data_IF_659972538055
#
_entry.id   IF_659972538055
#
_cell.length_a   1.000
_cell.length_b   1.000
_cell.length_c   1.000
_cell.angle_alpha   90.00
_cell.angle_beta   90.00
_cell.angle_gamma   90.00
#
_symmetry.space_group_name_H-M   'P 1'
#
loop_
_entity.id
_entity.type
_entity.pdbx_description
1 polymer ?
#
# COMPACT_ATOMS: atom_id res chain seq x y z
N UNK A 1 -1.93 -24.68 -19.90
CA UNK A 1 -1.49 -23.40 -20.38
C UNK A 1 -1.87 -22.09 -19.38
N UNK A 2 -3.40 -22.14 -18.72
CA UNK A 2 -3.89 -20.74 -17.97
C UNK A 2 -3.06 -21.51 -16.69
N UNK A 3 -3.00 -22.44 -16.17
CA UNK A 3 -1.65 -22.54 -15.24
C UNK A 3 -0.55 -22.02 -15.03
N UNK A 4 -0.11 -22.54 -16.41
CA UNK A 4 1.32 -22.55 -16.57
C UNK A 4 1.08 -20.98 -17.20
N UNK A 5 0.49 -20.21 -17.33
CA UNK A 5 0.61 -18.49 -17.28
C UNK A 5 0.41 -18.14 -16.13
N UNK A 6 0.14 -18.52 -14.72
CA UNK A 6 -0.22 -18.10 -13.87
C UNK A 6 -1.88 -17.73 -13.98
N UNK A 7 -2.48 -17.57 -15.05
CA UNK A 7 -3.93 -17.31 -14.78
C UNK A 7 -5.09 -18.51 -14.25
N UNK A 8 -5.52 -18.12 -12.78
CA UNK A 8 -6.37 -18.88 -12.17
C UNK A 8 -8.10 -18.40 -12.68
N UNK A 9 -8.71 -19.31 -13.29
CA UNK A 9 -9.90 -18.85 -13.56
C UNK A 9 -10.77 -19.82 -14.70
N UNK A 10 -12.04 -19.77 -14.53
CA UNK A 10 -12.79 -21.03 -15.54
C UNK A 10 -14.55 -19.95 -16.30
N UNK A 11 -14.44 -18.77 -15.54
CA UNK A 11 -15.53 -17.65 -15.98
C UNK A 11 -15.53 -17.21 -17.40
N UNK A 12 -16.60 -17.23 -18.24
CA UNK A 12 -16.16 -16.53 -19.19
C UNK A 12 -15.39 -15.38 -19.82
N UNK A 13 -15.58 -14.46 -19.47
CA UNK A 13 -15.03 -12.98 -18.42
C UNK A 13 -13.43 -13.63 -18.92
N UNK A 14 -13.35 -14.13 -18.02
CA UNK A 14 -11.70 -14.76 -18.13
C UNK A 14 -11.35 -15.38 -19.24
N UNK A 15 -11.97 -15.92 -19.90
CA UNK A 15 -11.67 -16.98 -20.99
C UNK A 15 -11.44 -16.22 -22.20
N UNK A 16 -12.29 -14.67 -22.46
CA UNK A 16 -12.10 -14.03 -23.03
C UNK A 16 -11.53 -13.52 -23.06
N UNK A 17 -10.92 -12.70 -22.14
CA UNK A 17 -9.42 -12.11 -22.13
C UNK A 17 -8.09 -12.98 -22.08
N UNK A 18 -8.40 -14.39 -22.11
CA UNK A 18 -7.16 -15.35 -21.91
C UNK A 18 -7.12 -15.26 -23.69
N UNK A 19 -8.21 -15.49 -24.44
CA UNK A 19 -8.47 -15.36 -26.21
C UNK A 19 -7.87 -14.06 -26.45
N UNK A 20 -7.80 -13.25 -26.34
CA UNK A 20 -7.60 -11.95 -25.95
C UNK A 20 -5.48 -11.63 -25.91
N UNK A 21 -5.69 -12.12 -25.17
CA UNK A 21 -4.21 -12.24 -24.40
C UNK A 21 -3.41 -12.85 -25.20
N UNK A 22 -3.99 -14.39 -25.79
CA UNK A 22 -3.00 -15.50 -27.10
C UNK A 22 -3.02 -14.43 -28.39
N UNK A 23 -4.11 -13.52 -29.09
CA UNK A 23 -4.05 -12.61 -29.74
C UNK A 23 -2.90 -11.73 -30.13
N UNK A 24 -3.40 -10.93 -28.75
CA UNK A 24 -2.15 -10.04 -29.12
C UNK A 24 -0.38 -10.04 -28.47
N UNK A 25 -0.42 -11.32 -27.79
CA UNK A 25 0.91 -11.29 -27.52
C UNK A 25 2.11 -11.32 -28.27
N UNK A 26 1.41 -11.87 -29.37
CA UNK A 26 2.89 -11.71 -30.88
C UNK A 26 3.24 -10.59 -31.55
N UNK A 27 2.16 -9.48 -31.27
CA UNK A 27 2.32 -8.04 -31.71
C UNK A 27 3.41 -7.24 -30.88
N UNK A 28 3.63 -6.28 -31.52
CA UNK A 28 4.36 -5.08 -30.74
C UNK A 28 3.75 -3.89 -30.53
N UNK A 29 2.09 -4.26 -30.14
CA UNK A 29 0.99 -3.36 -29.99
C UNK A 29 1.56 -2.81 -28.16
N UNK A 30 1.15 -1.83 -28.27
CA UNK A 30 0.85 -1.43 -26.82
C UNK A 30 -0.14 -1.35 -25.80
N UNK A 31 -0.36 -2.28 -24.78
CA UNK A 31 -1.77 -2.97 -24.23
C UNK A 31 -1.36 -2.46 -22.70
N UNK A 32 -3.04 -1.60 -22.55
CA UNK A 32 -3.37 -0.71 -21.49
C UNK A 32 -4.14 -1.95 -20.43
N UNK A 33 -3.82 -2.15 -19.41
CA UNK A 33 -4.37 -3.43 -18.55
C UNK A 33 -5.29 -2.02 -17.63
N UNK A 34 -6.44 -2.39 -17.49
CA UNK A 34 -7.49 -2.16 -16.40
C UNK A 34 -8.17 -2.81 -15.91
N UNK A 35 -8.39 -2.15 -14.54
CA UNK A 35 -8.93 -3.34 -13.08
C UNK A 35 -8.49 -2.75 -12.16
N UNK A 36 -9.40 -3.19 -10.54
CA UNK A 36 -9.22 -2.65 -9.11
C UNK A 36 -7.74 -3.29 -9.13
N UNK A 37 -7.33 -2.82 -7.90
CA UNK A 37 -6.55 -2.88 -6.90
C UNK A 37 -6.40 -4.65 -6.67
N UNK A 38 -5.48 -5.38 -6.92
CA UNK A 38 -5.62 -6.64 -6.28
C UNK A 38 -6.13 -7.70 -7.51
N UNK A 39 -6.60 -7.25 -8.40
CA UNK A 39 -7.57 -8.40 -9.37
C UNK A 39 -6.53 -8.99 -9.97
N UNK A 40 -5.41 -8.77 -10.08
CA UNK A 40 -3.95 -9.67 -11.06
C UNK A 40 -3.56 -9.00 -12.14
N UNK A 41 -3.66 -7.49 -12.27
CA UNK A 41 -3.01 -7.26 -13.68
C UNK A 41 -1.74 -7.51 -13.88
N UNK A 42 -0.70 -7.65 -12.85
CA UNK A 42 0.39 -8.06 -13.03
C UNK A 42 0.89 -9.74 -13.87
N UNK A 43 -0.35 -10.20 -13.43
CA UNK A 43 0.06 -11.64 -13.91
C UNK A 43 -0.52 -11.97 -15.08
N UNK A 44 -1.57 -10.96 -15.83
CA UNK A 44 -2.21 -10.63 -17.38
C UNK A 44 -0.88 -9.78 -18.02
N UNK A 45 -0.25 -9.10 -17.57
CA UNK A 45 0.84 -8.80 -18.00
C UNK A 45 2.11 -9.71 -18.33
N UNK A 46 3.00 -10.33 -17.34
CA UNK A 46 3.42 -11.41 -17.20
C UNK A 46 3.25 -12.89 -18.74
N UNK A 47 1.84 -13.20 -18.70
CA UNK A 47 1.37 -13.99 -19.43
C UNK A 47 1.43 -13.24 -21.03
N UNK A 48 1.01 -12.01 -21.15
CA UNK A 48 1.42 -11.39 -22.14
C UNK A 48 2.97 -11.32 -22.90
N UNK A 49 3.81 -10.96 -22.05
CA UNK A 49 5.27 -11.68 -22.28
C UNK A 49 5.46 -12.46 -22.46
N UNK A 50 5.61 -13.70 -21.68
CA UNK A 50 5.77 -15.07 -21.82
C UNK A 50 5.07 -15.49 -23.37
N UNK A 51 3.91 -15.20 -24.35
CA UNK A 51 3.56 -15.02 -24.88
C UNK A 51 4.00 -15.22 -26.24
N UNK A 52 5.09 -14.10 -26.31
CA UNK A 52 5.59 -12.91 -27.05
C UNK A 52 6.62 -13.03 -27.71
N UNK A 53 6.76 -13.13 -29.08
CA UNK A 53 8.52 -13.31 -29.53
C UNK A 53 9.32 -12.64 -28.60
N UNK A 54 9.71 -12.07 -27.44
CA UNK A 54 9.98 -10.88 -26.23
C UNK A 54 10.24 -12.23 -25.23
N UNK A 55 9.97 -13.06 -24.95
CA UNK A 55 9.80 -14.71 -24.13
C UNK A 55 10.87 -14.08 -23.23
N UNK A 56 12.32 -14.58 -23.64
CA UNK A 56 13.63 -14.88 -23.80
C UNK A 56 14.48 -13.54 -23.29
N UNK A 57 13.83 -12.01 -23.47
CA UNK A 57 13.94 -11.27 -23.39
C UNK A 57 13.75 -10.69 -21.86
N UNK A 58 14.51 -9.75 -21.11
CA UNK A 58 14.15 -8.71 -20.52
C UNK A 58 12.52 -8.13 -19.92
N UNK A 59 11.81 -8.32 -18.95
CA UNK A 59 10.94 -8.04 -18.20
C UNK A 59 10.90 -6.70 -17.16
N UNK A 60 10.93 -5.53 -17.70
CA UNK A 60 11.04 -4.96 -16.60
C UNK A 60 9.30 -4.14 -16.11
N UNK A 61 9.96 -4.42 -14.40
CA UNK A 61 8.76 -3.71 -14.09
C UNK A 61 8.87 -2.98 -13.40
N UNK A 62 7.53 -1.70 -13.43
CA UNK A 62 8.18 -0.55 -12.55
C UNK A 62 6.61 0.20 -12.23
N UNK A 63 6.61 0.39 -10.88
CA UNK A 63 5.58 0.39 -9.98
C UNK A 63 5.55 2.56 -9.86
N UNK A 64 4.68 3.04 -10.59
CA UNK A 64 5.04 4.38 -10.65
C UNK A 64 4.38 5.12 -9.68
N UNK A 65 3.39 4.32 -8.46
CA UNK A 65 3.05 5.24 -7.67
C UNK A 65 3.87 4.80 -6.66
N UNK A 66 4.30 3.91 -6.31
CA UNK A 66 5.52 3.39 -5.10
C UNK A 66 7.33 4.40 -5.50
N UNK A 67 7.70 5.13 -6.44
CA UNK A 67 8.34 6.06 -6.76
C UNK A 67 7.81 7.18 -6.68
N UNK A 68 8.29 8.14 -5.63
CA UNK A 68 8.58 9.67 -5.40
C UNK A 68 8.27 10.41 -7.04
N UNK A 69 7.46 11.34 -6.88
CA UNK A 69 7.26 11.70 -8.27
C UNK A 69 8.30 12.69 -9.23
N UNK A 70 9.36 13.19 -8.25
CA UNK A 70 10.21 13.55 -8.62
C UNK A 70 11.27 13.10 -8.58
N UNK A 71 11.21 11.18 -8.54
CA UNK A 71 12.21 10.47 -8.79
C UNK A 71 12.10 9.98 -10.11
N UNK A 72 10.89 9.54 -10.48
CA UNK A 72 10.35 8.82 -11.54
C UNK A 72 10.55 8.94 -12.60
N UNK A 73 11.48 10.36 -13.08
CA UNK A 73 11.66 10.34 -14.31
C UNK A 73 13.00 10.20 -14.36
N UNK A 74 13.39 10.44 -13.22
CA UNK A 74 15.57 9.60 -13.46
C UNK A 74 15.56 8.56 -13.55
N UNK A 75 14.35 7.70 -12.92
CA UNK A 75 14.57 6.08 -12.59
C UNK A 75 13.97 5.43 -14.02
N UNK A 76 13.23 6.37 -14.60
CA UNK A 76 12.32 5.33 -15.70
C UNK A 76 13.42 5.75 -16.95
N UNK A 77 13.98 7.49 -17.40
CA UNK A 77 15.01 7.32 -18.30
C UNK A 77 16.48 7.47 -18.09
N UNK A 78 16.57 7.79 -16.68
CA UNK A 78 18.15 7.42 -16.34
C UNK A 78 18.65 8.76 -16.08
N UNK A 79 19.99 9.18 -15.52
CA UNK A 79 20.59 10.62 -15.51
C UNK A 79 21.74 10.81 -15.37
N UNK A 80 22.76 11.72 -16.13
CA UNK A 80 23.90 12.15 -15.89
C UNK A 80 24.86 12.47 -14.16
N UNK A 81 25.56 12.68 -14.25
CA UNK A 81 26.51 13.28 -13.22
C UNK A 81 26.12 14.68 -13.10
N UNK A 82 25.52 15.51 -12.03
CA UNK A 82 25.11 16.94 -11.89
C UNK A 82 23.29 16.92 -12.42
N UNK A 83 23.10 15.90 -12.95
CA UNK A 83 21.71 16.42 -13.30
C UNK A 83 20.92 16.88 -12.08
N UNK A 84 21.13 16.51 -10.63
CA UNK A 84 20.25 17.47 -10.11
C UNK A 84 20.76 17.34 -8.60
N UNK A 85 20.80 17.40 -7.45
CA UNK A 85 21.15 17.68 -5.62
C UNK A 85 21.20 16.26 -5.88
N UNK A 86 22.20 15.61 -5.52
CA UNK A 86 22.32 13.97 -5.39
C UNK A 86 23.13 12.98 -6.64
N UNK A 87 23.01 13.84 -7.82
CA UNK A 87 23.04 13.11 -8.52
C UNK A 87 25.03 12.50 -8.59
N UNK A 88 25.62 11.93 -8.11
CA UNK A 88 27.02 11.61 -7.36
C UNK A 88 26.84 10.99 -9.15
N UNK A 89 26.80 9.80 -9.68
CA UNK A 89 26.96 9.34 -11.20
C UNK A 89 26.01 9.20 -11.87
N UNK A 90 26.28 8.97 -13.08
CA UNK A 90 25.26 8.72 -14.11
C UNK A 90 25.09 7.07 -13.41
N UNK A 91 23.53 7.20 -13.66
CA UNK A 91 22.95 6.29 -13.80
C UNK A 91 21.68 5.72 -14.68
N UNK A 92 22.03 3.71 -15.38
CA UNK A 92 20.83 3.78 -16.30
C UNK A 92 19.49 3.73 -16.01
N UNK A 93 18.59 4.21 -16.79
CA UNK A 93 17.04 4.31 -16.46
C UNK A 93 16.51 2.85 -16.88
N UNK A 94 14.98 2.41 -16.59
CA UNK A 94 14.19 1.32 -16.42
C UNK A 94 14.21 1.13 -18.22
N UNK A 95 13.95 2.04 -18.94
CA UNK A 95 13.90 1.92 -20.37
C UNK A 95 14.75 1.36 -20.92
N UNK A 96 16.47 1.57 -20.94
CA UNK A 96 17.58 1.29 -21.06
C UNK A 96 17.65 -0.47 -20.86
N UNK A 97 17.42 -0.72 -19.56
CA UNK A 97 17.12 -1.94 -18.94
C UNK A 97 16.48 -2.84 -19.55
N UNK A 98 15.11 -2.59 -20.08
CA UNK A 98 14.46 -2.96 -21.03
C UNK A 98 14.89 -2.88 -22.38
N UNK A 99 15.72 -2.32 -22.97
CA UNK A 99 15.70 -2.39 -24.41
C UNK A 99 15.64 -4.07 -25.39
N UNK A 100 15.20 -4.05 -26.03
CA UNK A 100 14.81 -5.46 -27.07
C UNK A 100 13.68 -6.08 -26.07
N UNK A 101 13.37 -5.87 -25.14
CA UNK A 101 12.57 -6.57 -24.05
C UNK A 101 11.26 -5.64 -23.98
N UNK A 102 10.51 -6.07 -22.59
CA UNK A 102 9.17 -5.45 -22.15
C UNK A 102 8.94 -4.45 -21.08
N UNK A 103 8.66 -3.47 -21.05
CA UNK A 103 8.19 -2.58 -19.57
C UNK A 103 6.82 -2.95 -19.45
N UNK A 104 6.98 -2.87 -17.75
CA UNK A 104 5.34 -3.28 -17.92
C UNK A 104 5.18 -1.75 -16.58
N UNK A 105 4.67 -0.85 -16.80
CA UNK A 105 4.48 0.52 -16.18
C UNK A 105 3.01 0.33 -15.26
N UNK A 106 3.41 -0.11 -14.02
CA UNK A 106 2.32 -0.12 -13.08
C UNK A 106 1.42 1.11 -12.81
N UNK A 107 0.16 1.44 -12.21
CA UNK A 107 -0.13 2.50 -11.63
C UNK A 107 0.57 3.72 -12.79
N UNK A 108 0.14 3.77 -13.86
CA UNK A 108 0.39 4.81 -14.48
C UNK A 108 -0.15 5.80 -14.50
N UNK A 109 -1.45 5.80 -14.19
CA UNK A 109 -2.36 7.20 -13.64
C UNK A 109 -1.17 8.16 -13.12
N UNK A 110 -0.38 7.48 -11.97
CA UNK A 110 0.44 8.62 -10.91
C UNK A 110 1.43 9.15 -11.80
N UNK A 111 1.73 8.87 -13.09
CA UNK A 111 2.90 9.94 -14.25
C UNK A 111 2.30 11.91 -13.76
N UNK A 112 3.22 12.38 -13.23
CA UNK A 112 3.21 13.73 -13.93
C UNK A 112 2.94 14.03 -14.96
N UNK A 113 2.07 15.36 -15.41
CA UNK A 113 2.39 15.51 -16.98
C UNK A 113 3.78 15.42 -17.75
N UNK A 114 4.82 15.92 -17.03
CA UNK A 114 6.07 15.81 -17.24
C UNK A 114 6.61 14.83 -18.04
N UNK A 115 6.36 13.75 -17.41
CA UNK A 115 6.86 12.50 -17.26
C UNK A 115 6.24 11.97 -18.87
N UNK A 116 4.67 12.08 -18.76
CA UNK A 116 4.19 11.61 -19.77
C UNK A 116 4.56 12.26 -20.76
N UNK A 117 4.85 13.60 -21.15
CA UNK A 117 5.37 13.90 -22.58
C UNK A 117 6.38 12.83 -22.83
N UNK A 118 7.73 12.46 -21.96
CA UNK A 118 8.87 11.44 -22.27
C UNK A 118 8.26 10.62 -22.52
N UNK A 119 7.58 10.02 -21.62
CA UNK A 119 7.07 8.54 -22.20
C UNK A 119 6.30 8.75 -23.73
N UNK A 120 5.44 9.62 -24.15
CA UNK A 120 4.46 9.83 -25.30
C UNK A 120 5.60 9.26 -26.22
N UNK A 121 7.36 10.15 -26.30
CA UNK A 121 8.48 10.44 -27.30
C UNK A 121 8.93 8.77 -27.74
N UNK A 122 8.77 8.17 -26.18
CA UNK A 122 9.41 6.88 -26.45
C UNK A 122 8.39 5.68 -26.94
N UNK A 123 7.04 6.27 -26.88
CA UNK A 123 6.12 5.45 -27.62
C UNK A 123 5.88 5.33 -28.98
N UNK A 124 5.73 6.77 -29.45
CA UNK A 124 5.91 7.34 -30.99
C UNK A 124 7.61 6.75 -31.66
N UNK A 125 8.73 7.61 -31.38
CA UNK A 125 9.61 7.62 -32.01
C UNK A 125 10.69 6.67 -31.62
N UNK A 126 10.66 5.75 -30.39
CA UNK A 126 11.46 4.55 -29.66
C UNK A 126 12.24 5.71 -29.17
N UNK A 127 12.13 7.45 -28.70
CA UNK A 127 13.86 8.18 -28.45
C UNK A 127 13.40 8.77 -27.32
N UNK A 128 14.43 8.65 -26.44
CA UNK A 128 14.36 9.53 -24.91
C UNK A 128 16.19 10.15 -24.85
N UNK A 129 15.98 10.94 -23.92
CA UNK A 129 17.16 11.70 -23.08
C UNK A 129 17.04 11.45 -21.82
N UNK A 130 18.28 11.17 -20.94
CA UNK A 130 18.92 10.97 -19.65
C UNK A 130 18.38 12.27 -19.25
N UNK A 131 18.37 12.66 -18.10
CA UNK A 131 17.79 13.61 -16.79
C UNK A 131 19.11 14.58 -17.19
N UNK A 132 19.34 15.78 -17.63
CA UNK A 132 20.81 16.40 -17.47
C UNK A 132 21.26 16.20 -18.67
N UNK A 133 20.89 15.53 -19.87
CA UNK A 133 21.45 15.60 -20.83
C UNK A 133 21.04 15.91 -22.35
N UNK A 134 21.86 16.39 -23.09
CA UNK A 134 20.91 16.70 -24.92
C UNK A 134 21.37 15.67 -25.49
N UNK A 135 21.47 14.43 -25.20
CA UNK A 135 22.28 13.30 -25.98
C UNK A 135 20.73 12.45 -26.14
N UNK A 136 20.29 12.36 -27.80
CA UNK A 136 19.26 11.01 -27.67
C UNK A 136 19.72 9.93 -27.90
N UNK A 137 18.76 8.81 -27.47
CA UNK A 137 19.37 8.19 -27.34
C UNK A 137 17.88 6.90 -27.78
N UNK A 138 17.79 6.00 -28.65
CA UNK A 138 16.84 5.23 -28.60
C UNK A 138 16.53 3.74 -28.14
N UNK A 139 15.80 3.60 -27.68
CA UNK A 139 14.92 1.81 -27.18
C UNK A 139 14.03 1.44 -28.23
N UNK A 140 14.45 0.20 -28.33
CA UNK A 140 13.04 -1.00 -28.49
C UNK A 140 12.44 -1.91 -27.66
N UNK A 141 11.48 -0.96 -26.76
CA UNK A 141 10.88 -1.78 -25.73
C UNK A 141 9.31 -1.78 -25.49
N UNK A 142 8.88 -2.94 -25.78
CA UNK A 142 7.62 -3.17 -25.99
C UNK A 142 6.99 -2.73 -24.59
N UNK A 143 5.85 -1.67 -24.59
CA UNK A 143 5.00 -1.22 -23.52
C UNK A 143 3.65 -1.70 -23.34
N UNK A 144 3.69 -2.61 -21.50
CA UNK A 144 2.47 -2.82 -21.06
C UNK A 144 1.92 -2.34 -19.90
N UNK A 145 0.72 -0.86 -20.01
CA UNK A 145 0.52 -0.67 -19.06
C UNK A 145 -0.63 -0.60 -17.86
N UNK A 146 -0.58 -0.25 -17.05
CA UNK A 146 -1.29 -1.09 -15.83
C UNK A 146 -2.30 -0.17 -15.00
N UNK A 147 -3.23 0.37 -14.72
CA UNK A 147 -3.78 1.24 -13.81
C UNK A 147 -5.51 0.95 -13.43
N UNK A 148 -5.80 1.48 -11.96
CA UNK A 148 -6.79 0.65 -11.22
C UNK A 148 -7.55 2.60 -11.29
N UNK A 149 -7.03 3.54 -11.79
CA UNK A 149 -7.67 4.94 -12.34
C UNK A 149 -8.47 4.72 -13.61
N UNK A 150 -9.57 5.42 -14.03
CA UNK A 150 -10.07 5.57 -14.99
C UNK A 150 -9.34 6.73 -15.79
N UNK A 151 -8.32 6.18 -16.68
CA UNK A 151 -7.67 7.68 -17.65
C UNK A 151 -8.51 8.35 -18.21
N UNK A 152 -9.77 7.97 -18.37
CA UNK A 152 -10.82 8.74 -19.36
C UNK A 152 -11.51 9.75 -18.75
N UNK A 153 -11.47 10.03 -17.79
CA UNK A 153 -11.77 10.83 -16.82
C UNK A 153 -10.43 11.31 -16.15
N UNK A 154 -9.72 11.08 -16.13
CA UNK A 154 -8.09 11.88 -15.81
C UNK A 154 -8.03 12.86 -17.73
N UNK A 155 -8.15 12.40 -18.18
CA UNK A 155 -7.75 13.26 -19.35
C UNK A 155 -8.91 14.40 -19.44
N UNK A 156 -10.43 14.26 -18.98
CA UNK A 156 -11.35 15.36 -18.82
C UNK A 156 -10.67 16.58 -18.02
N UNK A 157 -10.07 15.39 -17.05
CA UNK A 157 -9.41 16.90 -15.50
C UNK A 157 -8.13 17.32 -16.10
N UNK A 158 -7.91 17.07 -16.83
CA UNK A 158 -6.48 17.47 -17.68
C UNK A 158 -5.30 17.15 -16.33
N UNK A 159 -5.56 15.90 -15.83
CA UNK A 159 -4.14 15.63 -15.21
C UNK A 159 -3.33 14.33 -15.52
N UNK A 160 -4.48 13.68 -17.14
CA UNK A 160 -3.58 12.79 -17.72
C UNK A 160 -3.80 12.97 -19.14
N UNK A 161 -2.91 13.35 -19.74
CA UNK A 161 -2.67 13.60 -21.42
C UNK A 161 -3.37 13.04 -22.06
N UNK A 162 -4.43 13.60 -23.44
CA UNK A 162 -5.37 13.51 -23.94
C UNK A 162 -4.43 12.20 -25.45
N UNK A 163 -2.79 12.77 -25.78
CA UNK A 163 -2.43 12.27 -26.62
C UNK A 163 -1.50 10.85 -26.19
N UNK A 164 -1.21 10.95 -25.10
CA UNK A 164 -0.62 9.52 -24.37
C UNK A 164 -1.75 8.30 -24.07
N UNK A 165 -2.45 9.04 -23.62
CA UNK A 165 -4.59 7.81 -23.67
C UNK A 165 -4.26 7.43 -24.67
N UNK A 166 -4.89 8.34 -26.00
CA UNK A 166 -4.72 7.46 -26.91
C UNK A 166 -3.83 6.23 -27.70
N UNK A 167 -3.01 6.70 -27.74
CA UNK A 167 -1.20 5.89 -27.88
C UNK A 167 -1.58 4.37 -26.80
N UNK A 168 -1.36 4.73 -25.89
CA UNK A 168 -1.97 3.32 -24.91
C UNK A 168 -3.09 2.72 -25.01
N UNK A 169 -4.30 3.15 -25.36
CA UNK A 169 -5.47 2.44 -25.58
C UNK A 169 -5.63 2.10 -26.75
N UNK A 170 -4.54 1.61 -27.97
CA UNK A 170 -4.74 0.96 -28.60
C UNK A 170 -4.99 -0.90 -28.75
N UNK A 171 -4.82 -1.14 -27.83
CA UNK A 171 -5.41 -2.26 -27.02
C UNK A 171 -5.79 -2.04 -25.30
N UNK A 172 -6.98 -2.53 -25.01
CA UNK A 172 -7.57 -2.33 -23.71
C UNK A 172 -7.62 -3.78 -22.94
N UNK A 173 -7.36 -4.12 -22.07
CA UNK A 173 -7.79 -5.37 -21.37
C UNK A 173 -8.39 -4.80 -19.89
N UNK A 174 -9.85 -5.05 -20.01
CA UNK A 174 -10.56 -5.07 -18.49
C UNK A 174 -10.48 -6.22 -17.70
N UNK A 175 -10.04 -6.32 -16.15
CA UNK A 175 -9.80 -7.64 -15.72
C UNK A 175 -11.34 -7.20 -14.66
N UNK A 176 -12.22 -8.00 -14.55
CA UNK A 176 -12.65 -7.86 -13.77
C UNK A 176 -12.73 -7.92 -12.20
N UNK A 177 -13.68 -7.31 -11.22
CA UNK A 177 -13.34 -7.56 -9.87
C UNK A 177 -14.08 -8.74 -9.33
N UNK A 178 -12.89 -9.76 -8.58
CA UNK A 178 -13.68 -10.82 -7.62
C UNK A 178 -14.90 -11.43 -7.83
N UNK A 179 -15.49 -9.94 -7.50
CA UNK A 179 -17.24 -9.98 -6.81
C UNK A 179 -17.76 -10.06 -8.16
N UNK A 180 -18.07 -9.69 -9.66
CA UNK A 180 -17.82 -10.00 -10.61
C UNK A 180 -17.86 -11.24 -11.29
N UNK A 181 -16.61 -12.40 -10.49
CA UNK A 181 -16.23 -13.57 -11.38
C UNK A 181 -16.47 -14.51 -9.97
N UNK A 182 -17.40 -14.33 -9.58
CA UNK A 182 -17.33 -15.20 -8.07
C UNK A 182 -16.97 -16.93 -8.10
N UNK A 183 -17.60 -17.36 -9.29
CA UNK A 183 -17.42 -18.66 -9.76
C UNK A 183 -15.36 -19.23 -9.65
N UNK A 184 -15.18 -18.36 -10.33
CA UNK A 184 -13.34 -18.61 -10.05
C UNK A 184 -12.55 -18.62 -8.71
N UNK A 185 -14.02 -18.29 -7.01
CA UNK A 185 -13.35 -18.28 -6.14
C UNK A 185 -12.88 -19.54 -5.85
N UNK A 186 -13.82 -20.84 -6.05
CA UNK A 186 -12.75 -22.14 -5.59
C UNK A 186 -11.29 -22.52 -6.00
N UNK A 187 -11.54 -22.41 -7.43
CA UNK A 187 -10.23 -22.50 -8.52
C UNK A 187 -9.13 -21.65 -7.70
N UNK A 188 -9.63 -20.42 -7.48
CA UNK A 188 -8.46 -19.29 -6.61
C UNK A 188 -8.30 -19.88 -5.24
N UNK A 189 -8.86 -20.32 -4.72
CA UNK A 189 -8.85 -21.17 -3.47
C UNK A 189 -7.94 -22.24 -3.44
N UNK A 190 -8.15 -23.52 -4.14
CA UNK A 190 -7.43 -24.47 -4.30
C UNK A 190 -6.60 -23.79 -4.69
N UNK A 191 -5.97 -23.80 -5.84
CA UNK A 191 -4.58 -22.76 -5.91
C UNK A 191 -3.66 -22.64 -4.91
N UNK A 192 -4.20 -21.24 -4.35
CA UNK A 192 -3.51 -20.73 -3.11
C UNK A 192 -3.18 -21.44 -2.34
N UNK A 193 -3.99 -22.15 -1.62
CA UNK A 193 -3.87 -23.39 -0.64
C UNK A 193 -2.83 -24.07 -1.12
N UNK A 194 -2.93 -24.32 -2.06
CA UNK A 194 -1.84 -25.53 -2.82
C UNK A 194 -0.61 -25.28 -2.81
N UNK A 195 -0.56 -23.42 -3.27
CA UNK A 195 0.95 -23.06 -3.29
C UNK A 195 1.23 -22.69 -1.45
N UNK A 196 0.26 -22.39 -0.59
CA UNK A 196 0.60 -22.06 0.83
C UNK A 196 1.18 -23.62 1.20
N UNK A 197 0.86 -25.05 1.47
CA UNK A 197 0.52 -26.06 1.75
C UNK A 197 2.11 -26.62 1.59
N UNK A 198 2.61 -26.19 -0.27
CA UNK A 198 4.49 -26.70 -0.99
C UNK A 198 4.95 -25.80 -0.43
N UNK A 199 5.04 -24.21 0.34
CA UNK A 199 5.96 -23.55 0.82
C UNK A 199 5.98 -23.81 2.13
N UNK A 200 4.90 -23.90 3.28
CA UNK A 200 5.46 -24.14 4.52
C UNK A 200 5.38 -25.60 4.99
N UNK A 201 4.85 -26.46 4.24
CA UNK A 201 4.95 -27.93 4.70
C UNK A 201 3.86 -28.08 5.76
N UNK A 202 2.68 -27.69 5.86
CA UNK A 202 2.02 -27.31 6.73
C UNK A 202 0.51 -28.49 6.36
N UNK A 203 -0.37 -29.60 7.90
CA UNK A 203 -1.19 -29.98 6.92
C UNK A 203 -2.65 -29.11 7.08
N UNK A 204 -3.08 -28.94 6.05
CA UNK A 204 -4.61 -28.77 6.27
C UNK A 204 -6.01 -29.21 5.55
N UNK A 205 -6.92 -29.13 6.93
CA UNK A 205 -8.22 -30.50 6.38
C UNK A 205 -9.36 -29.72 5.46
N UNK A 206 -9.40 -29.02 5.35
CA UNK A 206 -10.06 -28.35 4.15
C UNK A 206 -10.58 -27.25 4.84
N UNK A 207 -11.78 -26.41 4.17
CA UNK A 207 -12.85 -25.50 4.42
C UNK A 207 -14.32 -26.28 4.94
N UNK A 208 -15.07 -25.83 5.97
CA UNK A 208 -16.45 -26.39 5.45
C UNK A 208 -17.36 -25.82 4.52
N UNK A 209 -18.73 -26.84 4.38
CA UNK A 209 -19.12 -26.04 3.22
C UNK A 209 -19.77 -24.70 3.81
N UNK A 210 -19.97 -24.10 4.76
CA UNK A 210 -20.86 -22.93 5.36
C UNK A 210 -19.17 -21.75 5.35
N UNK A 211 -18.47 -22.18 4.80
CA UNK A 211 -17.02 -21.40 5.65
C UNK A 211 -16.89 -21.12 3.91
N UNK A 212 -17.20 -22.07 2.76
CA UNK A 212 -17.36 -21.85 1.54
C UNK A 212 -18.51 -20.35 0.87
N UNK A 213 -19.62 -20.33 1.65
CA UNK A 213 -20.74 -19.99 1.62
C UNK A 213 -20.05 -18.48 2.06
N UNK A 214 -19.47 -18.53 2.88
CA UNK A 214 -19.10 -17.28 3.73
C UNK A 214 -18.50 -16.52 2.53
N UNK A 215 -17.60 -17.20 1.71
CA UNK A 215 -16.29 -16.21 1.04
C UNK A 215 -17.14 -16.03 -0.26
N UNK A 216 -18.38 -17.01 -0.53
CA UNK A 216 -18.77 -16.10 -1.76
C UNK A 216 -19.84 -14.85 -1.74
N UNK A 217 -20.09 -14.67 -0.50
CA UNK A 217 -21.30 -13.63 -0.12
C UNK A 217 -20.11 -12.13 0.07
N UNK A 218 -18.77 -12.61 0.57
CA UNK A 218 -17.93 -11.16 0.51
C UNK A 218 -18.20 -10.58 -0.97
N UNK A 219 -17.65 -9.76 -0.65
CA UNK A 219 -17.43 -8.63 -1.60
C UNK A 219 -15.91 -8.61 -2.75
N UNK A 220 -15.03 -8.54 -1.58
CA UNK A 220 -13.65 -9.24 -1.54
C UNK A 220 -12.93 -7.69 -2.44
N UNK A 221 -13.36 -6.72 -1.55
CA UNK A 221 -12.61 -5.44 -1.84
C UNK A 221 -11.24 -4.81 -2.39
N UNK A 222 -10.35 -6.02 -1.56
CA UNK A 222 -8.75 -6.06 -2.21
C UNK A 222 -8.78 -7.34 -3.20
N UNK A 223 -9.79 -7.59 -3.63
CA UNK A 223 -9.87 -8.74 -4.87
C UNK A 223 -9.13 -9.96 -4.43
N UNK A 224 -8.43 -10.51 -5.74
CA UNK A 224 -7.46 -11.57 -5.34
C UNK A 224 -6.31 -11.60 -4.31
N UNK A 225 -5.77 -10.02 -4.24
CA UNK A 225 -4.49 -9.99 -3.11
C UNK A 225 -5.12 -10.21 -1.87
N UNK A 226 -6.63 -9.92 -1.66
CA UNK A 226 -6.48 -10.09 -0.03
C UNK A 226 -7.45 -11.49 -0.06
N UNK A 227 -7.68 -12.05 -0.68
CA UNK A 227 -7.79 -13.78 -0.79
C UNK A 227 -6.48 -14.61 -0.29
N UNK A 228 -5.51 -13.77 -1.31
CA UNK A 228 -4.39 -14.69 -0.78
C UNK A 228 -3.51 -14.21 0.34
N UNK A 229 -4.14 -13.08 0.75
CA UNK A 229 -3.54 -12.58 2.38
C UNK A 229 -4.53 -13.83 3.36
N UNK A 230 -5.72 -13.55 3.33
CA UNK A 230 -6.70 -14.32 3.91
C UNK A 230 -6.40 -15.86 3.73
N UNK A 231 -6.15 -16.15 2.73
CA UNK A 231 -5.44 -17.61 2.57
C UNK A 231 -4.32 -18.56 3.29
N UNK A 232 -3.09 -17.58 2.80
CA UNK A 232 -1.91 -17.22 3.90
C UNK A 232 -2.50 -17.55 5.49
N UNK A 233 -3.08 -16.57 5.72
CA UNK A 233 -3.49 -16.46 7.87
C UNK A 233 -4.27 -17.79 7.92
N UNK A 234 -5.60 -17.82 6.92
CA UNK A 234 -6.39 -18.88 7.87
C UNK A 234 -5.56 -20.14 7.83
N UNK A 235 -4.54 -20.75 6.96
CA UNK A 235 -4.17 -22.09 6.44
C UNK A 235 -3.10 -22.08 8.11
N UNK A 236 -2.41 -21.03 8.25
CA UNK A 236 -1.43 -20.97 9.40
C UNK A 236 -2.50 -20.64 10.68
N UNK A 237 -3.59 -20.07 10.71
CA UNK A 237 -4.50 -20.04 12.15
C UNK A 237 -4.85 -21.52 12.04
N UNK A 238 -5.36 -22.17 11.24
CA UNK A 238 -5.98 -23.13 11.12
C UNK A 238 -5.35 -24.82 11.89
N UNK A 239 -4.15 -24.66 11.67
CA UNK A 239 -3.59 -25.93 12.43
C UNK A 239 -3.54 -27.11 12.14
N UNK A 240 -4.25 -27.76 11.17
CA UNK A 240 -4.62 -28.55 10.88
C UNK A 240 -6.30 -28.99 10.52
N UNK A 241 -6.58 -27.98 11.34
CA UNK A 241 -8.50 -27.92 11.51
C UNK A 241 -9.02 -27.58 10.33
N UNK A 242 -10.17 -27.94 10.58
CA UNK A 242 -11.05 -27.63 8.56
C UNK A 242 -11.58 -25.92 9.44
N UNK A 243 -11.49 -25.47 8.67
CA UNK A 243 -11.88 -23.82 8.68
C UNK A 243 -13.40 -23.71 8.57
N UNK A 244 -13.81 -22.98 9.59
CA UNK A 244 -15.52 -22.97 9.62
C UNK A 244 -16.09 -21.66 9.39
N UNK A 245 -17.24 -21.24 9.33
CA UNK A 245 -17.69 -20.05 8.83
C UNK A 245 -17.23 -19.03 10.08
N UNK A 246 -17.47 -19.37 11.14
CA UNK A 246 -17.16 -18.05 12.42
C UNK A 246 -15.48 -18.25 12.30
N UNK A 247 -14.54 -19.10 11.82
CA UNK A 247 -13.29 -18.43 11.62
C UNK A 247 -13.30 -17.33 10.59
N UNK A 248 -13.76 -17.62 9.47
CA UNK A 248 -13.87 -17.03 7.99
C UNK A 248 -14.74 -15.53 8.36
N UNK A 249 -15.60 -15.56 9.20
CA UNK A 249 -16.20 -13.86 9.94
C UNK A 249 -15.31 -13.13 10.64
N UNK A 250 -14.57 -13.99 11.73
CA UNK A 250 -13.96 -13.12 12.52
C UNK A 250 -12.65 -12.81 12.11
N UNK A 251 -11.99 -13.35 10.93
CA UNK A 251 -10.95 -12.78 10.34
C UNK A 251 -11.48 -11.53 9.43
N UNK A 252 -12.50 -11.91 8.65
CA UNK A 252 -13.09 -10.96 7.80
C UNK A 252 -13.76 -9.70 7.78
N UNK A 253 -14.32 -9.45 9.27
CA UNK A 253 -14.92 -8.56 10.15
C UNK A 253 -13.61 -7.35 10.78
N UNK A 254 -12.23 -8.03 11.02
CA UNK A 254 -11.16 -7.09 11.13
C UNK A 254 -11.05 -6.05 9.78
N UNK A 255 -11.20 -6.42 8.69
CA UNK A 255 -10.97 -5.90 7.74
C UNK A 255 -12.09 -5.12 6.76
N UNK A 256 -13.21 -4.77 7.64
CA UNK A 256 -14.68 -3.98 7.35
C UNK A 256 -13.94 -2.82 8.20
N UNK A 257 -13.96 -3.51 9.51
CA UNK A 257 -13.37 -2.03 10.76
C UNK A 257 -12.29 -1.18 10.49
N UNK A 258 -11.22 -1.55 9.85
CA UNK A 258 -10.43 -1.24 9.25
C UNK A 258 -10.84 -0.05 7.72
N UNK A 259 -11.19 -0.35 7.39
CA UNK A 259 -11.43 0.48 5.80
C UNK A 259 -12.71 1.56 6.25
N UNK A 260 -13.78 1.68 7.71
CA UNK A 260 -14.76 2.21 7.69
C UNK A 260 -13.86 3.54 8.49
N UNK A 261 -12.78 3.07 9.06
CA UNK A 261 -12.02 4.55 10.16
C UNK A 261 -11.58 5.48 8.91
N UNK A 262 -11.53 5.16 7.51
CA UNK A 262 -10.60 6.00 6.86
C UNK A 262 -11.56 6.85 5.69
N UNK A 263 -12.79 7.33 5.86
CA UNK A 263 -13.59 7.88 5.09
C UNK A 263 -14.78 9.38 5.52
N UNK A 264 -15.01 8.97 6.59
CA UNK A 264 -16.12 9.52 7.12
C UNK A 264 -15.84 10.64 8.68
N UNK A 265 -14.52 11.26 8.53
CA UNK A 265 -14.42 12.07 9.88
C UNK A 265 -15.07 13.67 9.52
N UNK A 266 -15.86 13.86 9.82
CA UNK A 266 -17.11 15.50 9.60
C UNK A 266 -15.53 16.61 9.93
N UNK A 267 -14.86 17.32 9.12
CA UNK A 267 -14.10 17.71 8.73
C UNK A 267 -14.52 19.60 9.49
N UNK A 268 -14.83 19.89 10.38
CA UNK A 268 -15.61 21.31 10.28
C UNK A 268 -14.32 22.19 9.95
N UNK A 269 -15.22 22.37 9.24
CA UNK A 269 -14.44 24.14 7.73
C UNK A 269 -14.58 25.04 8.71
N UNK A 270 -13.05 25.20 8.73
CA UNK A 270 -12.44 26.49 9.41
C UNK A 270 -11.71 26.55 10.04
N UNK A 271 -10.69 25.74 9.98
CA UNK A 271 -8.95 24.88 11.13
C UNK A 271 -7.85 25.40 9.95
N UNK A 272 -6.72 26.26 10.47
CA UNK A 272 -5.98 26.43 9.69
C UNK A 272 -5.34 25.04 9.13
N UNK A 273 -3.93 24.96 8.18
CA UNK A 273 -4.03 23.77 8.12
C UNK A 273 -2.75 23.22 9.13
N UNK A 274 -1.80 23.83 9.43
CA UNK A 274 -0.72 23.93 10.56
C UNK A 274 -1.75 23.55 11.82
N UNK A 275 -2.86 23.71 12.05
CA UNK A 275 -4.05 23.16 13.60
C UNK A 275 -4.21 21.35 12.86
N UNK A 276 -5.39 21.39 11.82
CA UNK A 276 -5.11 20.33 11.32
C UNK A 276 -4.25 18.96 11.16
N UNK A 277 -2.57 19.65 10.98
CA UNK A 277 -1.44 18.43 11.25
C UNK A 277 -1.20 17.76 12.08
N UNK A 278 -1.37 19.23 13.29
CA UNK A 278 -1.06 18.91 14.74
C UNK A 278 -2.43 17.87 15.36
N UNK A 279 -3.65 18.18 14.93
CA UNK A 279 -4.13 17.16 14.85
C UNK A 279 -4.38 15.67 14.72
N UNK A 280 -3.89 15.47 13.55
CA UNK A 280 -3.28 14.37 12.73
C UNK A 280 -2.71 13.56 13.25
N UNK A 281 -1.09 14.38 14.33
CA UNK A 281 -0.44 13.37 14.67
C UNK A 281 -0.59 13.81 16.28
N UNK A 282 -1.26 14.33 16.68
CA UNK A 282 -2.06 13.92 18.10
C UNK A 282 -3.26 12.34 17.94
N UNK A 283 -3.51 12.62 17.40
CA UNK A 283 -4.41 11.22 16.57
C UNK A 283 -3.82 9.86 16.61
N UNK A 284 -2.69 9.96 15.50
CA UNK A 284 -1.66 8.93 15.05
C UNK A 284 -1.29 8.60 16.45
N UNK A 285 -0.48 9.63 17.33
CA UNK A 285 -0.10 9.32 18.52
C UNK A 285 -1.31 8.24 19.35
N UNK A 286 -2.52 8.80 19.86
CA UNK A 286 -3.32 8.16 20.72
C UNK A 286 -3.58 6.83 20.15
N UNK A 287 -4.19 6.72 18.80
CA UNK A 287 -3.92 5.09 18.30
C UNK A 287 -2.62 4.47 18.14
N UNK A 288 -1.12 4.67 18.28
CA UNK A 288 -0.46 3.70 18.75
C UNK A 288 -0.11 3.25 20.09
N UNK A 289 -0.56 4.77 20.83
CA UNK A 289 -1.04 4.28 22.38
C UNK A 289 -1.88 3.46 22.70
N UNK A 290 -2.93 3.24 22.35
CA UNK A 290 -4.04 2.22 22.02
C UNK A 290 -3.30 0.68 21.77
N UNK A 291 -2.82 0.94 20.70
CA UNK A 291 -2.33 -0.27 20.18
C UNK A 291 -1.22 -1.07 20.89
N UNK A 292 -0.20 -0.52 21.77
CA UNK A 292 0.75 -0.71 22.61
C UNK A 292 0.28 -1.24 23.93
N UNK A 293 -0.90 -0.47 24.41
CA UNK A 293 -2.06 -1.02 25.72
C UNK A 293 -2.56 -2.36 25.06
N UNK A 294 -2.73 -2.78 23.74
CA UNK A 294 -3.32 -3.99 23.48
C UNK A 294 -1.98 -5.08 23.51
N UNK A 295 -1.05 -4.75 22.65
CA UNK A 295 0.00 -5.59 23.00
C UNK A 295 0.41 -5.72 24.25
N UNK A 296 0.44 -5.11 25.33
CA UNK A 296 0.91 -5.05 26.53
C UNK A 296 -0.41 -6.32 27.23
N UNK A 297 -1.15 -6.11 27.01
CA UNK A 297 -2.49 -6.58 27.43
C UNK A 297 -2.32 -8.55 26.68
N UNK A 298 -2.07 -8.52 25.38
CA UNK A 298 -1.38 -9.85 24.99
C UNK A 298 -0.72 -10.53 25.43
N UNK A 299 0.29 -9.34 25.61
CA UNK A 299 2.00 -9.86 26.34
C UNK A 299 1.36 -10.46 28.19
N UNK A 300 0.81 -9.80 28.85
CA UNK A 300 0.57 -10.12 29.89
C UNK A 300 -0.53 -11.35 29.88
N UNK A 301 -1.03 -11.72 28.79
CA UNK A 301 -2.04 -12.95 29.08
C UNK A 301 -1.07 -14.00 28.13
N UNK A 302 -0.35 -13.59 27.60
CA UNK A 302 0.84 -14.77 27.22
C UNK A 302 1.76 -15.13 28.67
N UNK A 303 1.77 -14.63 29.23
CA UNK A 303 2.17 -14.45 30.68
C UNK A 303 2.26 -15.49 31.51
N UNK A 304 0.53 -15.15 31.50
CA UNK A 304 -0.24 -16.04 32.73
C UNK A 304 -0.29 -17.68 32.05
N UNK A 305 -0.32 -17.50 30.54
CA UNK A 305 -0.93 -18.94 30.14
C UNK A 305 0.72 -19.68 30.51
N UNK A 306 1.55 -19.25 30.50
CA UNK A 306 3.05 -20.01 31.00
C UNK A 306 3.53 -20.48 31.80
N UNK A 307 2.55 -20.48 33.10
CA UNK A 307 2.57 -20.75 34.21
C UNK A 307 3.98 -19.92 35.17
N UNK A 308 3.99 -18.89 34.15
CA UNK A 308 6.00 -18.15 34.90
C UNK A 308 7.40 -19.02 34.23
N UNK A 309 6.57 -20.40 33.55
CA UNK A 309 7.82 -21.17 33.40
C UNK A 309 8.49 -20.78 31.62
N UNK A 310 9.63 -19.64 31.29
CA UNK A 310 10.47 -19.46 30.22
C UNK A 310 11.45 -20.69 30.38
N UNK A 311 11.66 -20.81 28.80
CA UNK A 311 13.16 -21.57 28.61
C UNK A 311 14.21 -20.77 29.36
N UNK A 312 14.54 -21.03 30.30
CA UNK A 312 16.18 -20.41 30.72
C UNK A 312 15.84 -19.83 32.31
N UNK A 313 14.96 -20.27 33.29
CA UNK A 313 14.95 -19.96 34.56
C UNK A 313 14.71 -18.46 34.86
N UNK A 314 14.49 -17.67 33.86
CA UNK A 314 14.00 -16.28 34.06
C UNK A 314 12.81 -15.78 35.21
N UNK A 315 12.50 -16.06 36.30
CA UNK A 315 11.58 -15.39 36.72
C UNK A 315 10.92 -14.07 36.75
N UNK A 316 9.95 -13.66 35.99
CA UNK A 316 9.34 -11.99 35.92
C UNK A 316 8.53 -12.01 37.16
N UNK A 317 9.23 -10.83 37.95
CA UNK A 317 8.47 -10.32 39.02
C UNK A 317 8.20 -8.79 37.56
N UNK A 318 6.69 -8.52 37.89
CA UNK A 318 6.21 -7.90 37.53
C UNK A 318 6.71 -6.54 38.21
N UNK A 319 7.52 -5.57 37.65
CA UNK A 319 7.70 -4.27 38.52
C UNK A 319 6.55 -3.42 38.50
N UNK A 320 5.77 -3.22 39.54
CA UNK A 320 4.70 -2.29 39.38
C UNK A 320 5.48 -0.89 39.44
N UNK A 321 5.65 -0.51 38.29
CA UNK A 321 6.01 0.78 37.82
C UNK A 321 4.62 1.36 37.82
N UNK A 322 4.27 2.14 39.51
CA UNK A 322 3.36 3.43 39.57
C UNK A 322 3.15 4.02 38.33
N UNK A 323 3.37 4.39 37.31
CA UNK A 323 3.38 5.31 36.18
C UNK A 323 2.43 4.72 35.34
N UNK A 324 1.27 3.84 35.70
CA UNK A 324 0.49 3.16 34.81
C UNK A 324 -0.94 3.62 35.28
N UNK A 325 -0.93 4.41 36.52
CA UNK A 325 -2.65 4.10 36.95
C UNK A 325 -3.48 5.41 37.10
N UNK A 326 -3.45 6.79 36.19
CA UNK A 326 -3.72 7.66 36.21
C UNK A 326 -3.23 8.45 34.62
N UNK A 327 -3.93 7.48 33.14
CA UNK A 327 -4.23 8.42 32.21
C UNK A 327 -6.11 8.39 32.35
N UNK A 328 -5.91 9.39 33.09
CA UNK A 328 -7.43 10.37 33.04
C UNK A 328 -7.42 11.04 31.98
N UNK A 329 -8.08 10.95 31.03
CA UNK A 329 -8.15 11.86 29.72
C UNK A 329 -8.78 13.20 30.17
N UNK A 330 -7.35 13.62 30.98
CA UNK A 330 -8.05 15.60 31.18
C UNK A 330 -8.43 16.33 29.69
N UNK A 331 -8.50 17.02 29.86
CA UNK A 331 -9.11 18.68 28.99
C UNK A 331 -7.64 18.45 29.05
N UNK A 332 -6.87 19.11 27.43
CA UNK A 332 -5.64 20.12 27.12
C UNK A 332 -5.54 20.96 27.87
N UNK A 333 -6.09 22.18 28.38
CA UNK A 333 -6.22 22.83 29.58
C UNK A 333 -5.73 22.48 30.63
N UNK A 334 -6.04 21.26 31.13
CA UNK A 334 -5.88 20.92 32.54
C UNK A 334 -4.48 20.53 32.38
N UNK A 335 -4.15 19.75 31.34
CA UNK A 335 -2.51 19.49 30.80
C UNK A 335 -1.80 20.24 30.95
N UNK A 336 -2.14 21.29 30.29
CA UNK A 336 -1.14 22.52 30.24
C UNK A 336 -0.96 23.54 31.39
N UNK A 337 -2.23 23.50 32.10
CA UNK A 337 -1.76 24.28 33.49
C UNK A 337 -1.20 22.85 34.52
N UNK A 338 -1.06 21.93 34.47
CA UNK A 338 -0.61 20.97 35.40
C UNK A 338 0.97 20.84 35.07
N UNK A 339 0.82 21.11 33.97
CA UNK A 339 2.53 21.04 33.32
C UNK A 339 3.14 22.55 33.43
N UNK A 340 2.20 23.54 33.35
CA UNK A 340 3.25 24.41 33.66
C UNK A 340 3.21 25.20 34.96
N UNK A 341 2.56 24.35 36.10
CA UNK A 341 2.79 24.01 37.44
C UNK A 341 4.04 23.73 37.80
N UNK A 342 3.72 22.50 37.45
CA UNK A 342 5.15 21.21 38.04
C UNK A 342 6.38 22.19 37.01
N UNK A 343 6.38 23.04 36.07
CA UNK A 343 7.68 23.52 35.75
C UNK A 343 7.79 24.25 36.50
N UNK A 344 7.08 25.17 36.74
CA UNK A 344 7.23 26.66 38.07
C UNK A 344 7.57 26.08 39.13
N UNK A 345 7.31 24.85 39.73
CA UNK A 345 7.74 24.79 40.81
C UNK A 345 9.44 24.22 41.24
N UNK A 346 9.64 23.29 39.77
CA UNK A 346 10.73 22.33 39.48
C UNK A 346 11.65 23.96 39.15
N UNK A 347 11.59 24.41 38.87
CA UNK A 347 12.74 25.71 38.55
C UNK A 347 12.54 27.17 39.46
N UNK A 348 12.12 26.78 40.89
CA UNK A 348 11.68 27.33 41.78
C UNK A 348 11.14 29.28 41.23
N UNK A 349 10.22 29.20 40.13
CA UNK A 349 9.75 30.27 39.90
C UNK A 349 10.47 30.83 38.73
N UNK A 350 10.96 30.70 38.81
CA UNK A 350 12.30 31.05 37.33
C UNK A 350 11.54 31.25 35.88
N UNK A 351 10.81 32.28 36.16
CA UNK A 351 9.74 32.25 34.82
C UNK A 351 10.61 32.20 33.17
N UNK A 352 11.51 32.70 33.51
CA UNK A 352 12.42 33.06 31.86
C UNK A 352 13.02 31.01 31.66
N UNK A 353 13.47 30.48 32.72
CA UNK A 353 13.96 29.48 32.31
C UNK A 353 12.65 28.46 31.91
N UNK A 354 11.21 28.00 32.67
CA UNK A 354 10.23 27.85 32.30
C UNK A 354 9.90 27.88 31.13
N UNK A 355 9.55 29.42 30.49
CA UNK A 355 9.49 29.81 28.78
C UNK A 355 10.05 28.77 28.05
N UNK A 356 11.55 28.81 28.08
CA UNK A 356 12.49 28.44 27.15
C UNK A 356 12.32 26.78 27.41
N UNK A 357 11.93 26.26 28.44
CA UNK A 357 11.73 24.58 28.72
C UNK A 357 10.58 24.31 28.00
N UNK A 358 9.82 25.16 28.01
CA UNK A 358 8.23 24.65 27.49
C UNK A 358 8.05 25.50 26.05
N UNK A 359 9.27 25.97 25.76
CA UNK A 359 9.61 26.23 24.19
C UNK A 359 8.31 27.51 23.88
N UNK A 360 7.58 28.30 24.87
CA UNK A 360 6.61 29.13 24.91
C UNK A 360 7.39 30.79 25.07
N UNK A 361 6.71 31.45 24.47
CA UNK A 361 7.53 33.44 25.01
C UNK A 361 6.94 33.56 26.42
N UNK A 362 8.02 34.24 26.89
CA UNK A 362 7.61 34.61 28.20
C UNK A 362 6.44 35.54 28.28
N UNK A 363 5.85 36.51 27.20
CA UNK A 363 4.53 37.06 27.36
C UNK A 363 2.96 35.74 27.41
N UNK A 364 3.73 34.81 26.89
CA UNK A 364 2.58 33.36 26.71
C UNK A 364 2.35 32.66 27.91
N UNK A 365 3.85 33.06 28.54
CA UNK A 365 3.54 32.18 30.05
C UNK A 365 3.21 33.03 30.94
N UNK A 366 3.72 34.23 31.11
CA UNK A 366 2.67 35.32 32.04
C UNK A 366 1.54 35.47 31.89
N UNK A 367 0.96 35.10 30.16
CA UNK A 367 -1.11 35.20 30.49
C UNK A 367 -1.23 33.98 31.17
N UNK A 368 -0.96 32.93 30.69
CA UNK A 368 -1.21 31.28 31.18
C UNK A 368 -1.23 31.52 32.90
N UNK A 369 -0.49 31.64 33.30
CA UNK A 369 0.15 31.53 34.24
C UNK A 369 -1.07 32.68 35.71
N UNK A 370 -1.24 33.58 34.71
CA UNK A 370 -2.68 34.68 34.97
C UNK A 370 -3.68 34.03 34.85
N UNK A 371 -3.77 33.68 33.93
CA UNK A 371 -4.99 32.86 33.33
C UNK A 371 -5.54 31.51 34.43
N UNK A 372 -4.43 30.84 34.81
CA UNK A 372 -4.88 29.72 35.44
C UNK A 372 -4.34 29.83 37.03
N UNK A 373 -4.61 31.03 37.48
CA UNK A 373 -4.32 31.50 38.80
C UNK A 373 -3.02 31.09 39.53
N UNK A 374 -1.80 30.71 38.86
CA UNK A 374 -0.80 30.08 39.43
C UNK A 374 0.65 31.46 40.01
N UNK A 375 -0.01 32.46 40.17
CA UNK A 375 0.76 33.50 40.73
C UNK A 375 0.87 33.27 41.96
#
# INVERSE_FOLDING_TARGET
>A
MQEELGIVGQSEQIRELVELVISIAPTNISVLITGESGTGKEVFAKAIHQLSPRKQKSMVTVNCGAIPEGLLESELFGHEKGAFTGAIATKKGYFELADGGTILLDEIGEMSLQTQVKLLRVLEAGEYMRVGSGELRTVDARVIAATNRDLGQMVKQRVFRKDLYYRLKAVAIHIPPLRERREDIPLLLEALVKEVLSREGIEFAGFTEEAIETLYQYSWPGNVRELRNFVETIVILARGQKVTSQMVREHLSHYEETVEVSTTLPMPLGINVQEAERELVYKALVSLGLEIKEMKALLLQFFERLNGNFPGGMVYEPVESSVAQDMEIKPLEEIERETIARALDKFRGNRRKVARVLNISERTLYRKIKEYGLA
#
